data_IF_982913510419
#
_entry.id   IF_982913510419
#
_cell.length_a   1.000
_cell.length_b   1.000
_cell.length_c   1.000
_cell.angle_alpha   90.00
_cell.angle_beta   90.00
_cell.angle_gamma   90.00
#
_symmetry.space_group_name_H-M   'P 1'
#
loop_
_entity.id
_entity.type
_entity.pdbx_description
1 polymer ?
#
# COMPACT_ATOMS: atom_id res chain seq x y z
N UNK A 1 0.10 -13.94 1.12
CA UNK A 1 1.51 -13.42 1.07
C UNK A 1 1.87 -12.65 2.35
N UNK A 2 3.33 -13.42 2.90
CA UNK A 2 4.05 -12.62 3.73
C UNK A 2 4.66 -10.91 3.47
N UNK A 3 3.79 -9.74 4.49
CA UNK A 3 4.49 -8.64 4.34
C UNK A 3 5.13 -8.65 5.81
N UNK A 4 6.39 -8.28 5.47
CA UNK A 4 7.70 -7.89 6.16
C UNK A 4 7.13 -6.42 6.76
N UNK A 5 7.20 -6.07 8.19
CA UNK A 5 6.62 -5.18 8.85
C UNK A 5 8.42 -4.06 8.52
N UNK A 6 7.81 -2.70 8.94
CA UNK A 6 9.09 -1.54 8.53
C UNK A 6 8.77 -1.07 10.44
N UNK A 7 9.36 0.00 11.02
CA UNK A 7 9.36 1.24 11.83
C UNK A 7 7.93 1.60 12.20
N UNK A 8 7.34 2.01 11.44
CA UNK A 8 5.75 2.43 11.08
C UNK A 8 4.70 1.00 10.87
N UNK A 9 5.13 0.09 10.32
CA UNK A 9 3.91 -1.20 10.47
C UNK A 9 4.32 -2.24 10.55
N UNK A 10 3.23 -2.85 11.60
CA UNK A 10 3.90 -4.57 11.91
C UNK A 10 3.51 -5.84 10.70
N UNK A 11 4.18 -6.45 10.62
CA UNK A 11 4.50 -7.88 9.64
C UNK A 11 3.12 -8.58 9.50
N UNK A 12 2.68 -8.87 8.46
CA UNK A 12 1.27 -9.48 8.47
C UNK A 12 1.45 -10.53 7.00
N UNK A 13 -0.06 -10.81 7.47
CA UNK A 13 -0.16 -11.94 6.20
C UNK A 13 -1.13 -11.49 5.41
N UNK A 14 -0.60 -10.63 4.33
CA UNK A 14 -2.00 -10.21 3.04
C UNK A 14 -2.48 -10.91 2.10
N UNK A 15 -3.79 -11.38 1.85
CA UNK A 15 -4.15 -12.29 1.10
C UNK A 15 -3.94 -11.60 -0.40
N UNK A 16 -3.87 -12.29 -1.16
CA UNK A 16 -3.45 -12.37 -2.54
C UNK A 16 -4.48 -12.75 -3.84
N UNK A 17 -5.29 -11.89 -4.63
CA UNK A 17 -6.60 -12.09 -5.27
C UNK A 17 -5.87 -12.97 -6.41
N UNK A 18 -6.30 -13.72 -7.55
CA UNK A 18 -6.41 -14.13 -8.47
C UNK A 18 -4.79 -13.37 -9.18
N UNK A 19 -5.41 -12.31 -9.72
CA UNK A 19 -4.78 -10.72 -10.32
C UNK A 19 -3.41 -10.95 -9.89
N UNK A 20 -3.65 -10.59 -8.10
CA UNK A 20 -2.05 -10.01 -8.14
C UNK A 20 -1.19 -11.04 -7.74
N UNK A 21 -1.82 -12.39 -7.72
CA UNK A 21 -1.21 -13.59 -7.49
C UNK A 21 -0.31 -13.99 -8.84
N UNK A 22 -0.95 -13.91 -10.13
CA UNK A 22 -0.74 -13.60 -11.51
C UNK A 22 0.67 -12.84 -11.44
N UNK A 23 0.29 -11.48 -11.29
CA UNK A 23 1.28 -10.79 -11.34
C UNK A 23 2.59 -10.82 -10.93
N UNK A 24 2.52 -11.21 -9.64
CA UNK A 24 3.59 -11.62 -8.77
C UNK A 24 4.40 -12.95 -9.07
N UNK A 25 3.48 -14.03 -9.71
CA UNK A 25 4.22 -14.99 -10.42
C UNK A 25 4.82 -14.72 -11.46
N UNK A 26 4.62 -13.70 -12.22
CA UNK A 26 5.06 -13.59 -13.53
C UNK A 26 6.45 -12.69 -13.28
N UNK A 27 6.54 -12.09 -12.30
CA UNK A 27 7.07 -11.11 -12.16
C UNK A 27 8.38 -11.96 -11.12
N UNK A 28 8.57 -13.02 -10.43
CA UNK A 28 8.64 -13.68 -9.61
C UNK A 28 9.88 -14.87 -10.68
N UNK A 29 9.28 -15.18 -11.77
CA UNK A 29 9.89 -15.99 -13.00
C UNK A 29 10.95 -14.78 -14.07
N UNK A 30 10.66 -13.44 -13.84
CA UNK A 30 11.37 -12.59 -14.38
C UNK A 30 12.54 -12.67 -13.87
N UNK A 31 12.42 -12.49 -12.29
CA UNK A 31 13.85 -11.88 -11.59
C UNK A 31 14.60 -12.89 -11.47
N UNK A 32 13.71 -14.27 -10.93
CA UNK A 32 14.77 -15.83 -11.52
C UNK A 32 15.59 -15.67 -12.31
N UNK A 33 15.38 -15.48 -13.49
CA UNK A 33 15.67 -15.57 -14.77
C UNK A 33 16.77 -14.83 -14.88
N UNK A 34 17.15 -13.12 -14.16
CA UNK A 34 17.89 -12.54 -14.10
C UNK A 34 19.17 -12.88 -13.07
N UNK A 35 18.83 -13.71 -12.12
CA UNK A 35 19.80 -13.50 -11.09
C UNK A 35 21.19 -14.73 -11.90
N UNK A 36 22.04 -14.15 -11.57
CA UNK A 36 23.39 -14.98 -11.98
C UNK A 36 23.56 -16.75 -11.62
N UNK A 37 23.46 -16.30 -9.99
CA UNK A 37 22.88 -17.74 -9.27
C UNK A 37 22.26 -17.95 -8.47
N UNK A 38 21.41 -19.23 -8.77
CA UNK A 38 20.31 -19.86 -8.24
C UNK A 38 20.17 -19.49 -7.24
N UNK A 39 20.73 -19.86 -5.89
CA UNK A 39 20.93 -19.93 -4.88
C UNK A 39 20.46 -18.89 -4.53
N UNK A 40 20.75 -17.54 -4.73
CA UNK A 40 20.24 -15.84 -4.83
C UNK A 40 18.89 -15.92 -4.95
N UNK A 41 18.17 -16.77 -5.73
CA UNK A 41 16.71 -16.67 -6.37
C UNK A 41 15.74 -16.55 -4.96
N UNK A 42 15.55 -17.35 -3.84
CA UNK A 42 14.81 -16.83 -2.78
C UNK A 42 14.62 -15.62 -1.97
N UNK A 43 15.91 -15.20 -1.99
CA UNK A 43 15.77 -13.61 -0.97
C UNK A 43 15.93 -12.23 -2.56
N UNK A 44 15.76 -12.96 -3.56
CA UNK A 44 15.63 -12.04 -4.70
C UNK A 44 14.55 -11.14 -4.15
N UNK A 45 14.76 -9.71 -4.24
CA UNK A 45 13.40 -8.90 -3.80
C UNK A 45 12.51 -8.68 -5.52
N UNK A 46 11.50 -8.76 -5.22
CA UNK A 46 10.07 -8.89 -6.70
C UNK A 46 9.90 -7.36 -6.88
N UNK A 47 9.75 -6.33 -5.83
CA UNK A 47 9.43 -4.81 -6.30
C UNK A 47 10.36 -4.08 -6.80
N UNK A 48 11.51 -4.56 -6.31
CA UNK A 48 12.32 -3.55 -6.99
C UNK A 48 13.70 -3.98 -7.77
N UNK A 49 14.85 -3.72 -8.34
CA UNK A 49 15.93 -4.07 -8.89
C UNK A 49 16.71 -4.97 -7.80
N UNK A 50 17.34 -6.18 -8.44
CA UNK A 50 18.43 -6.74 -7.62
C UNK A 50 19.60 -6.03 -7.25
N UNK A 51 19.90 -4.85 -7.68
CA UNK A 51 21.10 -4.44 -7.41
C UNK A 51 20.80 -3.91 -5.70
N UNK A 52 21.81 -4.50 -4.96
CA UNK A 52 21.83 -3.79 -3.42
C UNK A 52 22.04 -2.56 -3.33
N UNK A 53 21.31 -2.31 -2.19
CA UNK A 53 21.00 -1.11 -1.60
C UNK A 53 20.38 -0.79 -0.50
N UNK A 54 20.71 -0.03 0.32
CA UNK A 54 19.95 0.15 1.59
C UNK A 54 18.69 0.15 1.13
N UNK A 55 18.29 -0.17 2.42
CA UNK A 55 16.29 -0.16 2.13
C UNK A 55 15.70 1.47 2.06
N UNK A 56 16.73 2.02 2.55
CA UNK A 56 15.72 3.99 2.48
C UNK A 56 16.00 3.89 0.80
N UNK A 57 17.06 3.81 0.09
CA UNK A 57 17.13 4.09 -0.70
C UNK A 57 16.00 2.85 -2.20
N UNK A 58 15.74 1.38 -1.95
CA UNK A 58 15.03 0.35 -2.48
C UNK A 58 13.91 1.25 -2.57
N UNK A 59 13.18 1.76 -1.02
CA UNK A 59 11.83 2.60 -0.99
C UNK A 59 12.05 3.59 -1.73
N UNK A 60 12.49 4.21 -1.97
CA UNK A 60 12.92 5.40 -2.57
C UNK A 60 12.78 5.58 -3.85
N UNK A 61 13.18 4.02 -4.51
CA UNK A 61 13.46 3.60 -6.32
C UNK A 61 11.87 3.17 -6.05
N UNK A 62 11.02 2.49 -5.51
CA UNK A 62 9.78 2.11 -5.34
C UNK A 62 8.35 3.55 -5.38
N UNK A 63 9.12 4.11 -4.81
CA UNK A 63 8.62 5.90 -4.62
C UNK A 63 8.55 6.13 -5.77
N UNK A 64 9.93 6.66 -6.63
CA UNK A 64 10.21 7.05 -7.43
C UNK A 64 9.11 6.49 -8.94
N UNK A 65 9.40 4.88 -8.99
CA UNK A 65 8.66 4.51 -9.90
C UNK A 65 7.23 4.59 -10.00
N UNK A 66 6.60 4.62 -8.93
CA UNK A 66 5.25 5.05 -8.49
C UNK A 66 4.66 5.91 -8.89
N UNK A 67 5.64 7.04 -8.44
CA UNK A 67 5.30 8.48 -8.96
C UNK A 67 5.49 8.99 -10.68
N UNK A 68 5.94 7.94 -11.09
CA UNK A 68 6.63 8.10 -12.85
C UNK A 68 5.19 7.06 -13.71
N UNK A 69 4.81 6.28 -12.84
CA UNK A 69 3.13 5.59 -13.30
C UNK A 69 1.89 6.51 -13.31
N UNK A 70 1.90 7.34 -11.55
CA UNK A 70 0.57 8.24 -11.76
C UNK A 70 0.97 8.99 -12.79
N UNK A 71 2.60 9.70 -13.17
CA UNK A 71 2.13 10.29 -14.18
C UNK A 71 1.67 9.69 -15.53
N UNK A 72 2.16 8.95 -15.95
CA UNK A 72 2.37 8.31 -17.29
C UNK A 72 0.59 8.06 -17.17
N UNK A 73 -0.33 7.57 -16.75
CA UNK A 73 -1.89 7.27 -16.50
C UNK A 73 -2.32 8.55 -16.30
N UNK A 74 -1.79 9.48 -16.42
CA UNK A 74 -2.90 10.56 -16.28
C UNK A 74 -3.12 11.24 -15.08
N UNK A 75 -2.60 10.87 -13.90
CA UNK A 75 -2.98 11.18 -12.53
C UNK A 75 -1.94 12.28 -12.21
N UNK A 76 -1.05 12.47 -12.67
CA UNK A 76 0.25 13.43 -11.99
C UNK A 76 -0.09 14.93 -12.46
N UNK A 77 -1.79 15.45 -12.65
CA UNK A 77 -1.54 16.69 -12.60
C UNK A 77 -2.73 16.61 -11.38
N UNK A 78 -3.18 15.70 -10.93
CA UNK A 78 -3.91 15.93 -9.63
C UNK A 78 -2.88 15.82 -8.08
N UNK A 79 -2.61 17.31 -7.65
CA UNK A 79 -2.11 17.30 -6.35
C UNK A 79 -2.59 16.60 -5.39
N UNK A 80 -3.25 15.67 -5.08
CA UNK A 80 -4.37 15.31 -4.13
C UNK A 80 -3.67 13.66 -4.45
N UNK A 81 -3.35 12.88 -5.43
CA UNK A 81 -2.70 12.16 -5.61
C UNK A 81 -1.43 11.43 -5.63
N UNK A 82 -0.95 10.83 -4.79
CA UNK A 82 0.74 10.63 -4.14
C UNK A 82 0.60 9.01 -4.16
N UNK A 83 2.20 8.46 -4.26
CA UNK A 83 2.90 7.54 -3.80
C UNK A 83 1.88 6.82 -2.87
N UNK A 84 1.02 7.89 -1.77
CA UNK A 84 0.67 6.82 -0.81
C UNK A 84 -0.97 6.97 -0.70
N UNK A 85 -1.81 7.58 -1.77
CA UNK A 85 -2.52 7.46 -2.36
C UNK A 85 -3.16 6.16 -2.31
N UNK A 86 -2.44 5.22 -2.96
CA UNK A 86 -2.55 3.84 -3.09
C UNK A 86 -2.77 3.05 -1.98
N UNK A 87 -2.25 3.22 -0.90
CA UNK A 87 -2.17 2.43 0.57
C UNK A 87 -3.87 3.05 0.74
N UNK A 88 -4.04 4.50 0.76
CA UNK A 88 -5.30 5.04 1.16
C UNK A 88 -6.11 4.44 0.59
N UNK A 89 -6.50 4.26 -0.96
CA UNK A 89 -7.01 3.54 -1.47
C UNK A 89 -7.97 1.67 -1.03
N UNK A 90 -6.37 1.52 -0.80
CA UNK A 90 -6.58 -0.01 0.26
C UNK A 90 -7.50 0.00 1.25
N UNK A 91 -7.26 1.31 2.04
CA UNK A 91 -7.59 1.54 3.64
C UNK A 91 -9.48 1.44 3.08
N UNK A 92 -9.58 2.35 2.43
CA UNK A 92 -11.24 2.78 1.66
C UNK A 92 -11.46 1.21 1.01
N UNK A 93 -10.98 0.82 0.41
CA UNK A 93 -11.85 -0.94 -0.28
C UNK A 93 -11.74 -1.68 1.22
N UNK A 94 -10.85 -1.76 1.98
CA UNK A 94 -11.32 -2.70 3.44
C UNK A 94 -12.23 -2.30 4.12
N UNK A 95 -12.15 -0.97 4.29
CA UNK A 95 -13.20 -0.32 5.22
C UNK A 95 -14.41 -0.79 4.81
N UNK A 96 -14.89 -0.12 3.21
CA UNK A 96 -16.32 -0.51 2.71
C UNK A 96 -16.76 -1.88 2.33
N UNK A 97 -15.91 -2.59 2.36
CA UNK A 97 -16.43 -4.43 2.61
C UNK A 97 -16.20 -4.43 3.96
N UNK A 98 -16.12 -3.81 4.93
CA UNK A 98 -16.07 -4.51 6.57
C UNK A 98 -17.00 -3.79 7.21
N UNK A 99 -16.86 -2.41 6.94
CA UNK A 99 -17.42 -1.30 7.85
C UNK A 99 -16.53 -1.07 9.33
N UNK A 100 -15.27 -1.69 9.55
CA UNK A 100 -14.47 -2.08 10.74
C UNK A 100 -13.11 -1.11 10.36
N UNK A 101 -12.81 -0.17 11.15
CA UNK A 101 -11.41 0.62 11.20
C UNK A 101 -10.18 -0.80 11.90
N UNK A 102 -10.88 -1.19 13.10
CA UNK A 102 -9.53 -2.53 13.36
C UNK A 102 -9.24 -3.45 12.17
N UNK A 103 -10.50 -3.83 11.25
CA UNK A 103 -9.74 -4.29 10.13
C UNK A 103 -8.87 -3.98 9.03
N UNK A 104 -9.29 -2.56 8.53
CA UNK A 104 -8.41 -1.76 7.94
C UNK A 104 -7.08 -1.23 9.16
N UNK A 105 -6.96 -1.34 10.18
CA UNK A 105 -5.43 -1.31 11.13
C UNK A 105 -4.88 -2.87 10.54
N UNK A 106 -5.55 -4.20 11.21
CA UNK A 106 -4.82 -5.24 10.88
C UNK A 106 -4.02 -5.21 9.40
N UNK A 107 -5.51 -5.55 8.46
CA UNK A 107 -4.74 -5.69 7.20
C UNK A 107 -3.69 -4.44 6.81
N UNK A 108 -3.46 -3.72 6.84
CA UNK A 108 -2.18 -2.68 6.73
C UNK A 108 -1.27 -2.75 7.90
N UNK A 109 -1.64 -3.41 8.75
CA UNK A 109 -0.58 -3.37 10.01
C UNK A 109 0.14 -2.24 10.34
N UNK A 110 -0.96 -1.58 10.96
CA UNK A 110 -1.74 0.08 11.49
C UNK A 110 -1.00 -0.61 13.02
N UNK A 111 -0.42 0.31 14.13
CA UNK A 111 -0.84 0.00 15.27
C UNK A 111 -1.65 1.11 15.84
N UNK A 112 -2.26 2.23 15.53
CA UNK A 112 -2.99 2.83 15.72
C UNK A 112 -3.94 2.99 15.03
N UNK A 113 -5.44 2.98 15.45
CA UNK A 113 -7.22 3.23 15.14
C UNK A 113 -7.25 4.49 14.32
N UNK A 114 -6.76 5.53 15.27
CA UNK A 114 -6.51 6.67 15.17
C UNK A 114 -6.18 7.15 13.31
N UNK A 115 -4.92 6.80 13.14
CA UNK A 115 -4.17 6.20 12.31
C UNK A 115 -4.79 5.48 10.78
N UNK A 116 -5.43 4.58 11.13
CA UNK A 116 -6.30 3.95 10.07
C UNK A 116 -7.48 5.03 9.76
N UNK A 117 -8.39 5.17 10.91
CA UNK A 117 -9.38 6.10 10.75
C UNK A 117 -9.08 7.72 9.45
N UNK A 118 -7.94 7.89 10.03
CA UNK A 118 -7.54 9.44 8.92
C UNK A 118 -7.04 8.80 7.53
N UNK A 119 -6.46 7.43 7.45
CA UNK A 119 -6.19 6.83 6.26
C UNK A 119 -7.34 6.89 5.02
N UNK A 120 -8.79 6.45 6.02
CA UNK A 120 -9.96 6.22 5.09
C UNK A 120 -11.11 7.74 5.16
N UNK A 121 -10.56 8.70 6.13
CA UNK A 121 -11.51 9.84 6.36
C UNK A 121 -12.32 9.53 6.91
N UNK A 122 -12.36 8.52 8.30
CA UNK A 122 -13.48 8.68 9.16
C UNK A 122 -13.21 9.47 10.14
N UNK A 123 -14.32 9.98 10.74
CA UNK A 123 -14.27 11.00 11.29
C UNK A 123 -14.94 10.36 12.55
N UNK A 124 -14.86 9.89 13.67
CA UNK A 124 -15.53 9.76 14.65
C UNK A 124 -15.85 10.80 15.80
N UNK A 125 -15.07 11.70 15.69
CA UNK A 125 -15.57 12.75 16.63
C UNK A 125 -16.31 13.69 15.74
N UNK A 126 -16.82 13.69 14.86
CA UNK A 126 -17.68 14.43 13.85
C UNK A 126 -19.37 14.43 14.10
N UNK A 127 -20.05 14.41 15.78
CA UNK A 127 -21.03 14.20 15.64
C UNK A 127 -22.10 15.17 15.12
N UNK A 128 -22.78 14.50 14.60
CA UNK A 128 -23.89 15.15 14.44
C UNK A 128 -24.55 15.85 14.15
N UNK A 129 -23.98 17.80 13.62
CA UNK A 129 -24.03 18.92 13.22
C UNK A 129 -24.38 19.65 11.86
N UNK A 130 -24.75 18.10 10.89
CA UNK A 130 -25.30 18.45 9.62
C UNK A 130 -26.97 18.62 9.74
N UNK A 131 -27.59 19.04 10.75
CA UNK A 131 -29.24 19.13 11.12
C UNK A 131 -29.91 20.86 11.18
N UNK A 132 -28.58 21.51 11.82
CA UNK A 132 -28.94 23.01 12.02
C UNK A 132 -28.85 24.58 11.22
N UNK A 133 -28.62 23.62 9.82
CA UNK A 133 -28.05 24.89 8.69
C UNK A 133 -29.28 25.15 7.65
N UNK A 134 -30.61 24.39 7.61
CA UNK A 134 -32.20 24.20 7.34
C UNK A 134 -32.80 25.53 7.73
N UNK A 135 -32.70 26.43 8.49
CA UNK A 135 -33.51 27.61 8.68
C UNK A 135 -32.77 28.71 8.98
N UNK A 136 -32.55 29.84 8.18
CA UNK A 136 -32.12 31.11 8.30
C UNK A 136 -32.65 31.76 7.31
#
# INVERSE_FOLDING_TARGET
MWIHGSTRTDARWCPLDLWALRILSARAAFVAKQQRNPEDVPEARLAVSSAPAPDEQLQARACVALSDLIRRIGLGADPQVKPSSLTAHAAVQIFDDTGRIEDVARRLGLRSLDRAADLVGYSWTRSAAEGQDANA
#
